data_IF_573371415372
#
_entry.id   IF_573371415372
#
_cell.length_a   1.000
_cell.length_b   1.000
_cell.length_c   1.000
_cell.angle_alpha   90.00
_cell.angle_beta   90.00
_cell.angle_gamma   90.00
#
_symmetry.space_group_name_H-M   'P 1'
#
loop_
_entity.id
_entity.type
_entity.pdbx_description
1 polymer ?
#
# COMPACT_ATOMS: atom_id res chain seq x y z
N UNK A 1 1.97 13.94 2.30
CA UNK A 1 2.72 15.16 1.68
C UNK A 1 2.29 16.19 2.32
N UNK A 2 3.53 17.02 3.17
CA UNK A 2 2.75 17.92 3.63
C UNK A 2 3.62 18.94 3.56
N UNK A 3 3.87 20.38 3.22
CA UNK A 3 4.67 21.36 2.82
C UNK A 3 4.88 22.59 3.75
N UNK A 4 5.40 22.10 4.66
CA UNK A 4 5.45 23.63 5.61
C UNK A 4 6.29 25.28 5.03
N UNK A 5 5.63 25.94 4.51
CA UNK A 5 6.28 26.93 3.69
C UNK A 5 6.93 27.91 4.60
N UNK A 6 6.85 27.73 5.99
CA UNK A 6 7.16 28.47 6.78
C UNK A 6 9.16 28.09 7.11
N UNK A 7 9.41 27.04 6.54
CA UNK A 7 10.77 26.84 6.72
C UNK A 7 11.30 25.47 5.48
N UNK A 8 10.10 26.02 4.09
CA UNK A 8 10.90 25.23 2.87
C UNK A 8 10.93 23.67 3.18
N UNK A 9 10.83 23.17 3.89
CA UNK A 9 10.67 21.54 4.48
C UNK A 9 9.28 20.83 4.00
N UNK A 10 9.39 19.98 3.05
CA UNK A 10 8.68 19.00 2.90
C UNK A 10 8.70 17.61 3.63
N UNK A 11 7.17 17.62 4.43
CA UNK A 11 7.33 16.41 5.37
C UNK A 11 6.55 15.20 4.46
N UNK A 12 7.34 14.16 4.65
CA UNK A 12 6.97 12.84 4.06
C UNK A 12 6.79 12.00 5.25
N UNK A 13 4.89 11.89 5.18
CA UNK A 13 4.71 10.51 6.48
C UNK A 13 5.67 8.93 5.48
N UNK A 14 6.38 8.58 6.00
CA UNK A 14 6.83 6.82 5.92
C UNK A 14 5.20 5.94 5.60
N UNK A 15 4.64 5.56 4.62
CA UNK A 15 3.53 4.40 5.31
C UNK A 15 3.62 3.86 5.99
N UNK A 16 2.75 3.23 6.87
CA UNK A 16 2.48 2.62 7.93
C UNK A 16 2.81 1.00 7.68
N UNK A 17 3.28 0.31 8.76
CA UNK A 17 3.00 -1.22 8.00
C UNK A 17 1.13 -1.97 7.62
N UNK A 18 0.25 -1.25 8.46
CA UNK A 18 -0.83 -1.68 7.68
C UNK A 18 -1.18 -1.17 6.73
N UNK A 19 -0.53 0.38 5.72
CA UNK A 19 -0.80 0.43 5.02
C UNK A 19 0.06 -0.53 3.70
N UNK A 20 1.04 -1.00 4.38
CA UNK A 20 2.06 -1.68 3.08
C UNK A 20 1.43 -3.39 3.19
N UNK A 21 1.15 -4.05 4.22
CA UNK A 21 1.11 -5.11 4.04
C UNK A 21 0.02 -5.55 3.05
N UNK A 22 -1.49 -5.03 2.59
CA UNK A 22 -2.03 -5.28 1.68
C UNK A 22 -1.52 -4.89 0.44
N UNK A 23 -0.66 -4.54 0.27
CA UNK A 23 0.16 -4.19 -1.06
C UNK A 23 0.82 -5.57 -1.51
N UNK A 24 1.46 -5.76 -0.10
CA UNK A 24 2.91 -6.81 -0.27
C UNK A 24 2.13 -7.90 -0.56
N UNK A 25 1.21 -8.40 -0.22
CA UNK A 25 0.20 -9.88 0.10
C UNK A 25 -0.38 -9.97 -1.36
N UNK A 26 -1.22 -8.75 -1.78
CA UNK A 26 -1.72 -9.00 -2.87
C UNK A 26 -0.91 -8.72 -4.18
N UNK A 27 -0.07 -8.33 -3.97
CA UNK A 27 1.65 -8.01 -5.45
C UNK A 27 1.95 -9.63 -5.38
N UNK A 28 2.45 -10.03 -4.35
CA UNK A 28 3.21 -11.05 -4.74
C UNK A 28 1.85 -11.92 -5.11
N UNK A 29 0.80 -12.47 -4.60
CA UNK A 29 -0.14 -13.28 -4.81
C UNK A 29 -0.33 -13.35 -6.47
N UNK A 30 -0.59 -12.23 -7.04
CA UNK A 30 -0.72 -11.69 -8.45
C UNK A 30 0.35 -12.10 -9.26
N UNK A 31 1.23 -11.55 -8.58
CA UNK A 31 2.61 -11.81 -9.37
C UNK A 31 3.03 -13.52 -9.69
N UNK A 32 2.52 -14.33 -8.88
CA UNK A 32 2.75 -15.53 -8.96
C UNK A 32 1.89 -16.12 -9.72
N UNK A 33 0.68 -15.90 -9.51
CA UNK A 33 -0.43 -16.41 -11.05
C UNK A 33 0.07 -16.09 -11.99
N UNK A 34 0.61 -14.61 -12.51
CA UNK A 34 0.58 -14.26 -13.77
C UNK A 34 2.11 -14.60 -14.50
N UNK A 35 2.72 -15.06 -13.42
CA UNK A 35 4.34 -15.07 -14.16
C UNK A 35 4.14 -16.92 -14.24
N UNK A 36 3.28 -17.28 -14.16
CA UNK A 36 3.29 -18.87 -14.06
C UNK A 36 2.61 -19.02 -15.85
N UNK A 37 2.00 -18.23 -16.10
CA UNK A 37 1.45 -18.12 -17.15
C UNK A 37 2.36 -18.85 -18.39
N UNK A 38 2.07 -19.34 -19.33
CA UNK A 38 2.99 -19.75 -20.34
C UNK A 38 3.40 -18.61 -21.90
N UNK A 39 3.34 -17.58 -21.30
CA UNK A 39 3.70 -16.27 -22.79
C UNK A 39 5.26 -16.02 -22.79
N UNK A 40 5.67 -15.95 -24.24
CA UNK A 40 6.35 -15.67 -24.24
C UNK A 40 7.01 -14.32 -23.61
N UNK A 41 8.37 -14.68 -22.43
CA UNK A 41 8.59 -13.88 -22.04
C UNK A 41 9.60 -13.25 -22.33
N UNK A 42 10.82 -14.11 -23.51
CA UNK A 42 11.48 -13.06 -24.36
C UNK A 42 10.59 -11.90 -25.40
N UNK A 43 9.57 -11.66 -25.57
CA UNK A 43 8.88 -10.84 -26.21
C UNK A 43 8.39 -9.88 -25.21
N UNK A 44 7.59 -10.22 -24.20
CA UNK A 44 6.50 -9.64 -23.30
C UNK A 44 7.46 -9.59 -21.66
N UNK A 45 7.53 -8.17 -21.17
CA UNK A 45 7.76 -8.64 -19.76
C UNK A 45 6.53 -8.16 -18.87
N UNK A 46 6.16 -8.77 -17.73
CA UNK A 46 4.83 -8.19 -17.01
C UNK A 46 5.66 -7.87 -16.06
N UNK A 47 5.34 -6.50 -15.64
CA UNK A 47 6.14 -5.68 -14.35
C UNK A 47 4.95 -5.35 -13.36
N UNK A 48 5.02 -5.96 -12.25
CA UNK A 48 4.29 -5.83 -10.82
C UNK A 48 5.36 -4.43 -10.23
N UNK A 49 5.14 -3.21 -9.73
CA UNK A 49 5.73 -2.28 -9.92
C UNK A 49 4.58 -1.60 -8.55
N UNK A 50 5.69 -1.44 -7.35
CA UNK A 50 5.10 -0.14 -5.89
C UNK A 50 5.22 1.24 -5.93
N UNK A 51 4.63 2.12 -5.80
CA UNK A 51 4.80 3.49 -5.72
C UNK A 51 5.50 3.87 -7.23
N UNK A 52 5.09 3.34 -8.27
CA UNK A 52 6.10 4.03 -9.70
C UNK A 52 5.34 4.83 -10.05
N UNK A 53 5.93 6.08 -10.59
CA UNK A 53 5.19 6.88 -11.35
C UNK A 53 5.03 6.79 -12.78
N UNK A 54 3.59 7.05 -13.08
CA UNK A 54 2.70 6.82 -14.53
C UNK A 54 2.99 8.04 -15.06
N UNK A 55 2.77 8.29 -16.37
CA UNK A 55 2.75 9.92 -16.76
C UNK A 55 2.22 9.05 -18.53
N UNK A 56 1.53 10.68 -18.80
CA UNK A 56 1.33 9.97 -20.31
C UNK A 56 2.38 11.05 -21.17
N UNK A 57 2.77 10.89 -22.33
CA UNK A 57 3.94 12.11 -22.67
C UNK A 57 3.74 13.35 -22.64
N UNK A 58 1.96 13.02 -23.48
CA UNK A 58 1.17 14.37 -24.06
C UNK A 58 0.64 15.69 -22.92
N UNK A 59 0.33 14.93 -21.74
CA UNK A 59 -0.08 15.83 -20.73
C UNK A 59 1.26 15.79 -19.30
N UNK A 60 1.03 17.09 -18.70
CA UNK A 60 1.84 17.25 -17.47
C UNK A 60 0.69 16.38 -16.41
N UNK A 61 0.40 15.15 -16.72
CA UNK A 61 -0.01 15.11 -15.29
C UNK A 61 0.46 13.29 -15.16
N UNK A 62 0.79 13.45 -13.68
CA UNK A 62 1.40 12.15 -12.71
C UNK A 62 1.08 11.59 -12.32
N UNK A 63 0.94 10.12 -12.09
CA UNK A 63 0.35 9.64 -10.69
C UNK A 63 1.43 8.85 -10.20
N UNK A 64 1.46 8.80 -8.95
CA UNK A 64 2.32 7.59 -8.71
C UNK A 64 0.79 6.74 -7.54
N UNK A 65 0.72 5.45 -8.20
CA UNK A 65 -0.22 4.59 -7.55
C UNK A 65 0.39 4.05 -6.32
N UNK A 66 -0.11 3.33 -5.72
CA UNK A 66 0.27 2.47 -4.31
C UNK A 66 1.03 1.23 -4.85
N UNK A 67 0.66 0.51 -5.71
CA UNK A 67 1.03 -0.55 -7.51
C UNK A 67 0.13 -0.47 -8.40
N UNK A 68 0.97 -1.33 -9.28
CA UNK A 68 0.75 -1.29 -10.89
C UNK A 68 1.15 -2.06 -11.49
N UNK A 69 0.36 -3.40 -12.34
CA UNK A 69 0.43 -3.96 -13.00
C UNK A 69 0.81 -3.25 -14.17
N UNK A 70 1.59 -4.16 -14.93
CA UNK A 70 2.32 -3.49 -16.35
C UNK A 70 2.44 -4.43 -17.21
N UNK A 71 2.23 -4.57 -18.51
CA UNK A 71 2.68 -5.43 -19.68
C UNK A 71 3.86 -4.17 -20.51
N UNK A 72 5.10 -4.95 -20.67
CA UNK A 72 6.06 -4.02 -21.30
C UNK A 72 6.41 -5.34 -22.77
N UNK A 73 6.18 -4.77 -23.86
CA UNK A 73 6.69 -4.96 -25.14
C UNK A 73 7.79 -4.91 -25.54
N UNK A 74 8.69 -5.74 -25.48
CA UNK A 74 10.60 -5.84 -26.26
C UNK A 74 10.56 -5.70 -27.44
N UNK A 75 9.62 -5.75 -28.59
CA UNK A 75 9.66 -5.60 -29.91
C UNK A 75 9.60 -3.71 -30.24
N UNK A 76 9.84 -3.67 -31.58
CA UNK A 76 9.43 -2.11 -31.62
C UNK A 76 8.11 -2.70 -32.84
N UNK A 77 7.00 -1.40 -32.68
CA UNK A 77 7.17 -0.60 -31.74
C UNK A 77 7.18 -0.68 -30.11
N UNK A 78 8.02 -0.26 -29.58
CA UNK A 78 7.99 -0.84 -27.74
C UNK A 78 6.01 -0.48 -27.37
N UNK A 79 5.98 -0.84 -27.06
CA UNK A 79 4.52 -0.57 -25.81
C UNK A 79 4.10 -1.32 -24.54
N UNK A 80 4.03 -0.20 -24.12
CA UNK A 80 4.10 -0.30 -22.48
C UNK A 80 2.20 0.12 -22.32
N UNK A 81 1.81 -0.70 -21.51
CA UNK A 81 0.33 -1.17 -21.00
C UNK A 81 -0.04 -0.94 -19.19
N UNK A 82 -0.55 -0.06 -19.10
CA UNK A 82 -0.74 -0.48 -17.46
C UNK A 82 -2.19 -1.31 -17.20
N UNK A 83 -2.07 -2.31 -17.07
CA UNK A 83 -3.49 -3.13 -16.86
C UNK A 83 -4.66 -3.30 -15.59
N UNK A 84 -3.38 -3.19 -14.15
CA UNK A 84 -4.40 -2.87 -13.11
C UNK A 84 -3.73 -1.61 -12.39
N UNK A 85 -4.28 -1.08 -11.36
CA UNK A 85 -4.19 -0.31 -10.21
C UNK A 85 -4.43 -0.91 -9.15
N UNK A 86 -3.51 -0.91 -7.84
CA UNK A 86 -3.95 -0.91 -6.63
C UNK A 86 -3.47 0.66 -6.20
N UNK A 87 -4.47 0.39 -5.40
CA UNK A 87 -4.64 1.97 -4.20
C UNK A 87 -5.11 1.70 -2.63
N UNK A 88 -4.40 2.12 -1.64
CA UNK A 88 -4.98 1.52 -0.38
C UNK A 88 -5.19 3.00 0.53
N UNK A 89 -6.18 3.02 0.80
CA UNK A 89 -6.52 4.21 1.66
C UNK A 89 -6.93 4.23 2.92
N UNK A 90 -5.87 4.87 3.54
CA UNK A 90 -5.49 4.62 5.01
C UNK A 90 -5.80 6.13 5.93
N UNK A 91 -4.43 6.85 5.78
CA UNK A 91 -4.39 8.60 6.28
C UNK A 91 -5.45 9.27 4.71
N UNK A 92 -5.51 8.82 3.86
CA UNK A 92 -5.99 9.77 2.53
C UNK A 92 -7.74 10.08 2.73
N UNK A 93 -8.12 11.05 1.89
CA UNK A 93 -9.79 11.53 1.84
C UNK A 93 -10.28 10.51 0.70
N UNK A 94 -11.21 9.25 1.34
CA UNK A 94 -11.94 8.81 0.09
C UNK A 94 -11.78 9.46 -0.98
N UNK A 95 -12.40 10.42 -1.41
CA UNK A 95 -12.98 11.31 -2.69
C UNK A 95 -11.93 11.59 -3.24
N UNK A 96 -10.33 11.53 -2.46
CA UNK A 96 -9.20 12.21 -3.27
C UNK A 96 -8.70 10.96 -3.87
N UNK A 97 -8.65 9.59 -3.36
CA UNK A 97 -8.06 8.31 -3.96
C UNK A 97 -9.23 8.10 -4.99
N UNK A 98 -10.35 8.61 -4.75
CA UNK A 98 -11.79 8.02 -6.07
C UNK A 98 -11.33 8.86 -6.99
N UNK A 99 -10.97 10.11 -6.83
CA UNK A 99 -10.86 11.11 -7.77
C UNK A 99 -9.62 11.27 -8.62
N UNK A 100 -8.44 10.64 -8.01
CA UNK A 100 -7.08 9.86 -8.39
C UNK A 100 -7.33 8.89 -9.39
N UNK A 101 -8.16 8.01 -9.21
CA UNK A 101 -8.28 6.79 -9.63
C UNK A 101 -9.18 7.17 -10.96
N UNK A 102 -10.32 7.99 -10.63
CA UNK A 102 -11.33 8.00 -12.36
C UNK A 102 -10.00 9.16 -13.27
N UNK A 103 -9.09 9.88 -12.58
CA UNK A 103 -7.96 10.54 -13.94
C UNK A 103 -7.19 9.65 -14.39
N UNK A 104 -6.75 8.74 -13.43
CA UNK A 104 -5.92 7.26 -13.94
C UNK A 104 -6.59 6.75 -15.20
N UNK A 105 -7.89 6.14 -14.92
CA UNK A 105 -8.67 5.09 -15.87
C UNK A 105 -8.94 6.13 -17.15
N UNK A 106 -9.39 7.27 -16.99
CA UNK A 106 -9.53 8.47 -18.02
C UNK A 106 -8.29 8.73 -19.30
N UNK A 107 -7.60 8.59 -18.35
CA UNK A 107 -5.90 9.09 -19.04
C UNK A 107 -5.18 7.79 -19.50
N UNK A 108 -5.48 6.05 -19.18
CA UNK A 108 -4.64 5.13 -19.36
C UNK A 108 -6.10 3.80 -19.46
N UNK A 109 -6.88 4.06 -20.49
CA UNK A 109 -7.79 3.65 -21.15
C UNK A 109 -7.49 2.11 -21.47
N UNK A 110 -6.57 1.83 -21.27
CA UNK A 110 -5.95 0.00 -20.94
C UNK A 110 -6.13 -0.26 -20.10
N UNK A 111 -6.25 0.45 -18.88
CA UNK A 111 -6.59 -0.11 -17.43
C UNK A 111 -7.75 -1.07 -17.36
N UNK A 112 -7.81 -2.44 -17.02
CA UNK A 112 -8.47 -3.47 -17.12
C UNK A 112 -9.20 -3.95 -15.50
N UNK A 113 -8.45 -3.38 -14.56
CA UNK A 113 -8.99 -3.79 -13.49
C UNK A 113 -8.37 -2.22 -12.25
N UNK A 114 -9.16 -2.05 -11.32
CA UNK A 114 -8.56 -1.04 -10.54
C UNK A 114 -8.94 -1.77 -8.94
N UNK A 115 -8.25 -1.68 -8.03
CA UNK A 115 -8.70 -2.54 -6.58
C UNK A 115 -8.29 -1.29 -5.83
N UNK A 116 -9.57 -0.90 -4.67
CA UNK A 116 -8.61 -0.02 -3.58
C UNK A 116 -9.20 -0.20 -2.08
N UNK A 117 -8.60 -0.48 -1.60
CA UNK A 117 -8.27 -0.91 -0.26
C UNK A 117 -8.05 -0.05 0.79
N UNK A 118 -9.49 -0.17 1.30
CA UNK A 118 -9.70 0.85 2.16
C UNK A 118 -9.69 0.41 3.81
N UNK A 119 -9.22 1.26 4.87
CA UNK A 119 -8.44 1.06 5.88
C UNK A 119 -8.54 1.95 6.56
N UNK A 120 -9.58 1.46 7.84
CA UNK A 120 -9.95 2.49 8.60
C UNK A 120 -9.17 2.01 10.20
N UNK A 121 -8.52 2.76 10.87
CA UNK A 121 -7.62 2.53 12.16
C UNK A 121 -8.75 3.44 13.06
N UNK A 122 -9.05 2.99 14.63
CA UNK A 122 -9.11 4.02 15.25
C UNK A 122 -8.06 4.71 15.99
N UNK A 123 -8.23 6.17 15.60
CA UNK A 123 -7.57 7.34 16.15
C UNK A 123 -6.42 6.91 17.21
N UNK A 124 -5.18 6.85 16.97
CA UNK A 124 -4.44 6.82 17.96
C UNK A 124 -4.56 7.77 19.01
N UNK A 125 -4.59 7.59 20.42
CA UNK A 125 -4.20 8.62 21.72
C UNK A 125 -3.04 8.22 22.10
N UNK A 126 -2.25 9.50 23.17
CA UNK A 126 -1.18 9.09 23.58
C UNK A 126 -1.85 8.55 25.13
N UNK A 127 -1.31 7.99 25.90
CA UNK A 127 -1.63 7.42 27.28
C UNK A 127 -1.91 8.37 28.35
N UNK A 128 -2.31 8.29 29.06
CA UNK A 128 -2.73 9.93 29.62
C UNK A 128 -1.67 9.49 31.03
N UNK A 129 -1.19 10.67 31.57
CA UNK A 129 -0.20 10.29 32.68
C UNK A 129 -0.69 9.62 33.95
N UNK A 130 -1.93 9.40 34.22
CA UNK A 130 -2.90 8.81 35.47
C UNK A 130 -2.93 7.30 34.76
N UNK A 131 -2.69 6.72 34.09
CA UNK A 131 -3.38 5.72 33.07
C UNK A 131 -2.07 4.65 33.43
N UNK A 132 -2.62 3.30 33.57
CA UNK A 132 -2.05 2.12 33.84
C UNK A 132 -0.42 1.89 33.23
N UNK A 133 -1.25 2.39 31.73
CA UNK A 133 0.03 2.38 30.27
C UNK A 133 1.38 3.11 30.70
N UNK A 134 1.05 4.37 31.12
CA UNK A 134 1.75 5.47 31.59
C UNK A 134 2.77 5.46 32.60
N UNK A 135 1.97 4.90 33.59
CA UNK A 135 2.90 4.17 34.80
C UNK A 135 4.07 3.14 34.87
N UNK A 136 3.38 2.08 33.90
CA UNK A 136 3.92 0.83 33.68
C UNK A 136 5.28 1.42 32.58
N UNK A 137 5.21 1.95 31.47
CA UNK A 137 6.00 2.16 30.49
C UNK A 137 6.98 3.58 31.14
N UNK A 138 6.23 4.45 31.79
CA UNK A 138 7.42 5.50 31.86
C UNK A 138 8.62 5.06 33.00
N UNK A 139 8.05 3.99 33.99
CA UNK A 139 9.21 3.34 35.04
C UNK A 139 9.84 2.50 34.27
N UNK A 140 9.96 1.85 33.36
CA UNK A 140 10.60 0.98 32.13
C UNK A 140 11.20 1.69 31.52
N UNK A 141 12.70 0.65 31.31
CA UNK A 141 13.45 1.08 30.17
C UNK A 141 12.60 1.13 29.09
N UNK A 142 13.37 1.67 27.48
CA UNK A 142 12.82 1.96 26.23
C UNK A 142 12.14 -0.33 25.95
N UNK A 143 11.57 -0.35 25.73
CA UNK A 143 11.25 -1.28 24.86
C UNK A 143 11.06 -2.00 23.54
N UNK A 144 12.13 -3.22 23.62
CA UNK A 144 12.10 -3.60 22.28
C UNK A 144 10.62 -4.03 21.52
N UNK A 145 10.73 -4.34 20.48
CA UNK A 145 9.15 -5.40 19.89
C UNK A 145 9.35 -6.68 20.64
N UNK A 146 10.05 -7.59 21.14
CA UNK A 146 8.78 -8.48 21.37
C UNK A 146 8.96 -8.43 23.00
N UNK A 147 9.74 -7.35 23.94
CA UNK A 147 9.59 -7.23 24.92
C UNK A 147 8.19 -6.26 25.54
N UNK A 148 7.82 -5.34 24.90
CA UNK A 148 7.05 -4.31 24.46
C UNK A 148 5.14 -5.07 24.18
N UNK A 149 5.30 -6.40 23.29
CA UNK A 149 4.18 -7.28 22.67
C UNK A 149 3.84 -7.87 23.76
N UNK A 150 4.79 -9.10 24.90
CA UNK A 150 4.45 -9.62 26.12
C UNK A 150 4.08 -8.83 27.04
N UNK A 151 3.87 -7.28 26.98
CA UNK A 151 2.83 -6.95 27.96
C UNK A 151 0.97 -6.63 27.45
N UNK A 152 1.32 -7.62 26.14
CA UNK A 152 -0.26 -7.24 25.66
C UNK A 152 -1.10 -8.52 26.67
N UNK A 153 -2.07 -7.64 27.65
CA UNK A 153 -3.01 -8.38 28.37
C UNK A 153 -4.16 -8.90 27.86
N UNK A 154 -4.63 -8.19 27.06
CA UNK A 154 -6.11 -8.72 26.49
C UNK A 154 -6.00 -8.01 25.18
N UNK A 155 -5.92 -9.23 24.17
CA UNK A 155 -6.54 -9.16 22.69
C UNK A 155 -7.79 -9.67 22.67
N UNK A 156 -8.81 -8.22 22.69
CA UNK A 156 -9.74 -7.55 22.99
C UNK A 156 -10.52 -7.48 21.23
N UNK A 157 -11.15 -8.95 20.93
CA UNK A 157 -11.93 -8.65 19.79
C UNK A 157 -12.69 -7.70 19.46
N UNK A 158 -12.89 -6.42 19.60
CA UNK A 158 -13.40 -5.10 19.35
C UNK A 158 -14.72 -5.56 18.83
N UNK A 159 -15.48 -6.41 19.43
CA UNK A 159 -16.97 -6.40 18.91
C UNK A 159 -17.54 -6.31 20.04
N UNK A 160 -18.86 -5.24 20.42
CA UNK A 160 -19.80 -5.08 21.77
C UNK A 160 -20.40 -6.31 21.38
N UNK A 161 -20.38 -6.54 23.32
CA UNK A 161 -21.80 -6.95 23.26
C UNK A 161 -22.36 -8.60 23.03
N UNK A 162 -22.56 -9.79 23.93
CA UNK A 162 -23.00 -11.04 23.19
C UNK A 162 -22.65 -11.53 21.79
N UNK A 163 -21.96 -12.30 21.92
CA UNK A 163 -21.92 -13.17 20.87
C UNK A 163 -23.42 -14.17 21.04
N UNK A 164 -24.14 -14.27 20.23
CA UNK A 164 -25.36 -15.10 19.90
C UNK A 164 -24.66 -16.71 20.01
N UNK A 165 -24.97 -17.28 20.99
CA UNK A 165 -24.74 -18.42 20.82
C UNK A 165 -25.03 -19.32 18.82
N UNK A 166 -24.28 -19.84 18.51
CA UNK A 166 -24.32 -20.18 17.21
C UNK A 166 -23.40 -19.55 15.64
N UNK A 167 -22.60 -18.90 16.62
CA UNK A 167 -21.67 -17.92 15.37
C UNK A 167 -20.40 -19.04 15.08
N UNK A 168 -20.56 -19.52 13.81
CA UNK A 168 -19.59 -20.43 13.03
C UNK A 168 -18.05 -19.92 13.43
N UNK A 169 -16.85 -21.36 13.16
CA UNK A 169 -15.21 -20.68 14.09
C UNK A 169 -14.81 -20.08 13.28
N UNK A 170 -15.39 -19.01 11.92
CA UNK A 170 -14.11 -18.51 10.93
C UNK A 170 -14.42 -16.84 11.12
N UNK A 171 -14.93 -16.47 11.90
CA UNK A 171 -14.48 -15.00 11.55
C UNK A 171 -13.14 -14.75 12.11
N UNK A 172 -12.37 -14.29 10.85
CA UNK A 172 -11.21 -14.16 10.60
C UNK A 172 -11.42 -12.47 11.20
N UNK A 173 -11.13 -12.04 12.86
CA UNK A 173 -10.67 -10.74 13.59
C UNK A 173 -9.17 -10.53 13.33
N UNK A 174 -9.18 -9.13 13.13
CA UNK A 174 -7.58 -8.79 13.36
C UNK A 174 -7.33 -8.12 14.76
N UNK A 175 -7.09 -8.65 15.57
CA UNK A 175 -7.38 -8.35 17.19
C UNK A 175 -6.53 -6.91 17.42
N UNK A 176 -6.90 -6.00 18.25
CA UNK A 176 -6.31 -4.99 18.50
C UNK A 176 -5.42 -5.16 19.88
N UNK A 177 -4.42 -3.90 19.69
CA UNK A 177 -3.55 -4.26 20.50
C UNK A 177 -3.15 -3.66 21.50
N UNK A 178 -3.68 -4.12 22.85
CA UNK A 178 -4.37 -3.58 24.10
C UNK A 178 -3.05 -4.17 25.25
N UNK A 179 -2.12 -3.04 25.18
CA UNK A 179 -1.08 -3.51 26.29
C UNK A 179 -1.17 -2.35 27.62
N UNK A 180 -1.06 -2.92 28.59
CA UNK A 180 -1.65 -2.22 30.22
C UNK A 180 -3.06 -1.29 29.98
N UNK A 181 -3.85 -2.17 29.21
CA UNK A 181 -5.52 -1.53 28.85
C UNK A 181 -4.93 -0.45 28.22
N UNK A 182 -4.17 -0.11 27.58
CA UNK A 182 -4.37 1.30 26.46
C UNK A 182 -4.52 0.62 25.09
N UNK A 183 -5.04 0.85 24.43
CA UNK A 183 -5.36 0.71 22.83
C UNK A 183 -4.25 1.23 22.10
N UNK A 184 -3.24 0.58 21.52
CA UNK A 184 -1.99 0.85 20.84
C UNK A 184 -2.17 0.57 19.50
N UNK A 185 -3.05 -0.20 18.70
CA UNK A 185 -3.58 0.06 17.14
C UNK A 185 -4.72 -0.87 17.52
N UNK A 186 -5.50 -0.35 16.65
CA UNK A 186 -6.76 -0.99 16.26
C UNK A 186 -7.52 -0.72 14.77
N UNK A 187 -7.57 -1.75 13.54
CA UNK A 187 -7.80 -1.71 12.40
C UNK A 187 -9.49 -1.64 13.22
N UNK A 188 -10.39 -0.74 12.65
CA UNK A 188 -11.99 -1.05 12.66
C UNK A 188 -12.24 -1.65 11.26
N UNK A 189 -12.32 -1.17 10.30
CA UNK A 189 -12.85 -2.41 9.00
C UNK A 189 -11.52 -1.67 8.08
N UNK A 190 -11.71 -2.95 7.22
CA UNK A 190 -10.65 -2.89 5.73
C UNK A 190 -12.00 -3.29 4.48
N UNK A 191 -12.14 -2.32 3.58
CA UNK A 191 -13.00 -2.54 2.73
C UNK A 191 -12.44 -3.09 1.26
N UNK A 192 -12.55 -3.65 0.39
CA UNK A 192 -12.09 -4.05 -1.13
C UNK A 192 -13.53 -3.22 -1.75
N UNK A 193 -12.88 -2.26 -2.92
CA UNK A 193 -13.82 -1.69 -3.39
C UNK A 193 -12.98 -2.31 -5.36
N UNK A 194 -13.19 -2.96 -6.41
CA UNK A 194 -12.88 -3.19 -7.19
C UNK A 194 -13.64 -2.91 -8.57
N UNK A 195 -12.98 -2.67 -9.34
CA UNK A 195 -13.70 -2.82 -10.58
C UNK A 195 -12.97 -3.34 -11.88
N UNK A 196 -13.72 -3.54 -12.76
CA UNK A 196 -13.42 -3.86 -13.85
C UNK A 196 -14.15 -3.68 -14.79
N UNK A 197 -13.17 -3.38 -16.10
CA UNK A 197 -13.55 -2.93 -17.14
C UNK A 197 -14.55 -3.81 -17.71
N UNK A 198 -15.80 -3.48 -18.59
CA UNK A 198 -16.86 -4.70 -19.40
C UNK A 198 -16.14 -5.46 -20.23
N UNK A 199 -15.36 -4.69 -21.03
CA UNK A 199 -14.81 -5.24 -22.25
C UNK A 199 -13.30 -4.79 -22.69
N UNK A 200 -12.69 -5.61 -23.23
CA UNK A 200 -11.29 -4.90 -23.26
C UNK A 200 -11.31 -3.87 -24.78
N UNK A 201 -12.52 -3.78 -25.54
CA UNK A 201 -12.78 -2.56 -26.29
C UNK A 201 -13.69 -1.70 -25.89
N UNK A 202 -14.01 -1.43 -24.60
CA UNK A 202 -15.17 -0.77 -23.81
C UNK A 202 -14.12 0.72 -23.52
N UNK A 203 -14.57 2.02 -24.21
CA UNK A 203 -14.18 3.04 -24.04
C UNK A 203 -14.99 3.87 -22.91
N UNK A 204 -16.01 3.56 -22.59
CA UNK A 204 -16.48 4.42 -21.29
C UNK A 204 -16.29 4.13 -19.67
N UNK A 205 -15.75 5.08 -19.52
CA UNK A 205 -15.27 5.27 -18.15
C UNK A 205 -16.57 5.71 -17.37
N UNK A 206 -17.25 4.44 -17.29
CA UNK A 206 -18.07 4.31 -16.36
C UNK A 206 -17.73 4.13 -14.71
N UNK A 207 -17.27 4.75 -13.89
CA UNK A 207 -16.92 4.87 -12.52
C UNK A 207 -17.94 6.00 -12.36
N UNK A 208 -18.72 6.48 -12.81
CA UNK A 208 -19.57 7.14 -11.87
C UNK A 208 -20.61 5.89 -11.26
N UNK A 209 -20.85 4.79 -11.44
CA UNK A 209 -21.74 3.70 -11.94
C UNK A 209 -21.22 2.83 -10.38
N UNK A 210 -19.82 3.60 -9.95
CA UNK A 210 -19.06 2.66 -8.84
C UNK A 210 -19.51 2.69 -7.38
N UNK A 211 -20.21 4.16 -7.31
CA UNK A 211 -21.20 4.67 -6.03
C UNK A 211 -22.47 3.80 -6.13
N UNK A 212 -23.02 3.11 -7.35
CA UNK A 212 -24.28 2.47 -7.51
C UNK A 212 -24.08 1.18 -6.95
N UNK A 213 -23.11 0.11 -7.15
CA UNK A 213 -22.73 -1.25 -7.24
C UNK A 213 -21.99 -1.11 -5.40
N UNK A 214 -22.98 -2.40 -4.65
CA UNK A 214 -22.60 -2.46 -3.77
C UNK A 214 -21.57 -2.27 -2.84
N UNK A 215 -21.54 -1.22 -2.14
CA UNK A 215 -20.32 -1.00 -0.89
C UNK A 215 -20.35 -2.55 -0.32
N UNK A 216 -19.46 -3.38 -0.80
CA UNK A 216 -19.26 -4.08 0.47
C UNK A 216 -18.31 -3.99 1.57
N UNK A 217 -18.89 -3.49 2.11
CA UNK A 217 -18.53 -3.34 3.31
C UNK A 217 -18.32 -4.52 4.12
N UNK A 218 -17.02 -5.49 4.04
CA UNK A 218 -16.75 -6.61 4.43
C UNK A 218 -15.60 -6.64 6.02
N UNK A 219 -16.12 -6.85 6.87
CA UNK A 219 -15.49 -7.85 7.94
C UNK A 219 -14.69 -9.12 8.08
N UNK A 220 -13.48 -8.92 7.80
CA UNK A 220 -12.88 -9.71 7.23
C UNK A 220 -13.30 -11.31 8.06
N UNK A 221 -13.33 -12.30 7.17
CA UNK A 221 -13.92 -13.48 7.36
C UNK A 221 -15.33 -13.69 6.84
N UNK A 222 -16.16 -13.05 6.45
CA UNK A 222 -17.87 -13.35 5.82
C UNK A 222 -17.53 -12.36 4.39
N UNK A 223 -17.62 -13.40 3.18
CA UNK A 223 -18.06 -12.30 2.10
C UNK A 223 -17.34 -12.30 1.20
N UNK A 224 -15.63 -12.60 1.00
CA UNK A 224 -14.89 -12.77 0.27
C UNK A 224 -15.27 -13.15 -1.28
N UNK A 225 -16.24 -14.16 -1.17
CA UNK A 225 -16.05 -14.69 -2.33
C UNK A 225 -16.84 -13.76 -3.33
N UNK A 226 -17.23 -12.69 -3.09
CA UNK A 226 -17.73 -11.67 -4.26
C UNK A 226 -16.34 -11.17 -5.25
N UNK A 227 -15.61 -10.60 -3.80
CA UNK A 227 -14.06 -10.00 -4.25
C UNK A 227 -13.36 -11.07 -4.83
N UNK A 228 -13.15 -12.48 -4.36
CA UNK A 228 -12.45 -13.66 -5.54
C UNK A 228 -13.10 -13.35 -6.79
N UNK A 229 -14.38 -13.60 -7.18
CA UNK A 229 -15.07 -12.96 -8.39
C UNK A 229 -14.44 -12.54 -9.54
N UNK A 230 -14.95 -11.30 -8.64
CA UNK A 230 -14.38 -9.71 -9.25
C UNK A 230 -12.59 -9.73 -9.62
N UNK A 231 -12.52 -10.17 -8.75
CA UNK A 231 -10.22 -10.40 -9.13
C UNK A 231 -10.52 -11.34 -10.25
N UNK A 232 -10.62 -12.50 -9.76
CA UNK A 232 -10.59 -13.48 -10.87
C UNK A 232 -10.83 -13.11 -12.17
N UNK A 233 -12.40 -12.22 -12.24
CA UNK A 233 -12.74 -11.62 -13.80
C UNK A 233 -11.86 -10.58 -14.19
N UNK A 234 -11.18 -9.63 -13.11
CA UNK A 234 -10.17 -9.07 -13.88
C UNK A 234 -8.96 -9.45 -14.35
N UNK A 235 -8.43 -10.72 -13.46
CA UNK A 235 -7.42 -11.29 -14.22
C UNK A 235 -7.73 -11.97 -14.95
N UNK A 236 -8.88 -12.76 -15.52
CA UNK A 236 -9.25 -13.55 -16.75
C UNK A 236 -9.30 -11.95 -17.75
N UNK A 237 -9.38 -10.98 -17.65
CA UNK A 237 -9.28 -9.75 -18.59
C UNK A 237 -7.83 -9.41 -18.86
N UNK A 238 -7.48 -9.30 -18.12
CA UNK A 238 -5.40 -9.24 -17.96
C UNK A 238 -4.45 -10.74 -19.25
N UNK A 239 -5.24 -11.50 -18.98
CA UNK A 239 -5.15 -12.38 -19.72
C UNK A 239 -5.37 -12.32 -21.13
N UNK A 240 -6.63 -11.85 -21.50
CA UNK A 240 -7.26 -11.76 -22.76
C UNK A 240 -6.14 -10.81 -23.31
N UNK A 241 -6.10 -9.55 -22.27
CA UNK A 241 -5.02 -8.61 -23.20
C UNK A 241 -3.52 -8.84 -23.72
N UNK A 242 -3.07 -9.91 -22.61
CA UNK A 242 -1.65 -10.30 -23.03
C UNK A 242 -1.61 -11.43 -24.10
N UNK A 243 -3.15 -12.11 -24.38
CA UNK A 243 -3.19 -12.62 -25.71
C UNK A 243 -3.26 -12.02 -26.70
N UNK A 244 -4.13 -11.06 -26.54
CA UNK A 244 -4.43 -9.83 -28.02
C UNK A 244 -2.76 -9.26 -28.36
N UNK A 245 -1.69 -9.28 -27.11
CA UNK A 245 -0.61 -7.80 -27.19
C UNK A 245 0.27 -9.06 -27.71
N UNK A 246 0.15 -10.33 -27.83
CA UNK A 246 0.88 -11.52 -28.25
C UNK A 246 0.36 -11.88 -29.38
N UNK A 247 -0.69 -11.84 -30.07
CA UNK A 247 -1.22 -11.87 -31.71
C UNK A 247 -0.58 -10.51 -32.33
N UNK A 248 -0.38 -9.64 -31.66
CA UNK A 248 -0.21 -8.33 -32.55
C UNK A 248 1.54 -8.42 -32.37
N UNK A 249 2.17 -9.38 -31.84
CA UNK A 249 3.54 -9.66 -32.17
C UNK A 249 3.96 -10.55 -33.09
N UNK A 250 2.55 -11.59 -33.46
CA UNK A 250 2.93 -12.56 -34.54
C UNK A 250 2.74 -11.16 -35.86
N UNK A 251 3.94 -11.63 -36.82
CA UNK A 251 4.02 -11.58 -38.40
C UNK A 251 3.24 -11.49 -39.10
N UNK A 252 3.06 -10.31 -39.91
CA UNK A 252 1.47 -10.31 -40.94
C UNK A 252 1.68 -11.77 -41.83
N UNK A 253 0.55 -12.62 -41.63
CA UNK A 253 0.65 -13.50 -43.33
C UNK A 253 1.36 -13.29 -44.19
N UNK A 254 2.07 -14.47 -44.56
CA UNK A 254 3.21 -14.74 -45.60
C UNK A 254 4.62 -14.19 -45.17
N UNK A 255 5.50 -14.07 -43.91
CA UNK A 255 6.56 -13.69 -43.65
C UNK A 255 7.32 -14.82 -43.15
N UNK A 256 8.33 -15.35 -43.33
CA UNK A 256 9.48 -15.99 -42.61
C UNK A 256 9.64 -16.45 -41.48
N UNK A 257 9.18 -15.70 -40.42
CA UNK A 257 9.24 -15.81 -39.21
C UNK A 257 8.15 -16.84 -38.32
N UNK A 258 8.76 -17.41 -37.55
CA UNK A 258 7.80 -18.57 -36.64
C UNK A 258 6.78 -17.72 -35.68
N UNK A 259 5.58 -17.90 -36.00
CA UNK A 259 4.60 -17.44 -35.53
C UNK A 259 4.61 -17.87 -33.76
N UNK A 260 4.37 -16.80 -33.32
CA UNK A 260 4.34 -16.75 -31.44
C UNK A 260 3.47 -17.64 -31.50
N UNK A 261 3.57 -19.42 -31.15
CA UNK A 261 2.40 -20.44 -30.34
C UNK A 261 1.86 -19.69 -28.96
N UNK A 262 0.92 -19.51 -28.96
CA UNK A 262 0.55 -19.35 -27.53
C UNK A 262 -0.76 -20.10 -27.52
N UNK A 263 -1.21 -21.18 -28.13
CA UNK A 263 -2.36 -22.10 -27.68
C UNK A 263 -2.09 -22.69 -26.20
N UNK A 264 -0.76 -22.71 -25.83
CA UNK A 264 -0.65 -22.75 -24.31
C UNK A 264 -1.12 -21.89 -23.14
N UNK A 265 -0.82 -20.25 -23.80
CA UNK A 265 -1.47 -19.36 -23.31
C UNK A 265 -2.80 -19.33 -23.18
N UNK A 266 -3.77 -19.40 -23.98
CA UNK A 266 -4.95 -19.48 -24.70
C UNK A 266 -5.71 -20.78 -23.70
N UNK A 267 -4.99 -21.91 -23.69
CA UNK A 267 -5.74 -23.20 -22.89
C UNK A 267 -5.63 -23.05 -21.47
N UNK A 268 -4.69 -22.58 -21.00
CA UNK A 268 -4.63 -22.15 -19.68
C UNK A 268 -5.30 -21.43 -18.73
N UNK A 269 -6.36 -21.79 -17.77
CA UNK A 269 -6.69 -21.05 -16.93
C UNK A 269 -6.03 -19.99 -16.13
N UNK A 270 -6.85 -19.13 -15.26
CA UNK A 270 -6.10 -17.92 -14.55
C UNK A 270 -7.32 -18.49 -13.08
N UNK A 271 -6.65 -19.28 -11.82
CA UNK A 271 -7.51 -19.27 -11.08
C UNK A 271 -7.09 -18.47 -9.64
N UNK A 272 -7.23 -17.43 -9.80
CA UNK A 272 -6.68 -16.37 -8.62
C UNK A 272 -7.52 -16.93 -7.16
N UNK A 273 -7.13 -18.01 -6.30
CA UNK A 273 -7.31 -17.95 -4.89
C UNK A 273 -7.05 -16.81 -3.93
N UNK A 274 -7.36 -15.66 -3.46
CA UNK A 274 -6.65 -14.93 -2.14
C UNK A 274 -6.95 -15.72 -1.02
N UNK A 275 -5.29 -15.72 -0.65
CA UNK A 275 -5.28 -16.73 0.98
C UNK A 275 -5.06 -15.80 1.56
N UNK A 276 -6.40 -15.81 2.13
CA UNK A 276 -7.38 -14.77 2.94
C UNK A 276 -6.62 -14.94 4.46
N UNK A 277 -5.96 -16.27 4.80
CA UNK A 277 -5.50 -16.27 5.92
C UNK A 277 -4.31 -15.35 5.91
N UNK A 278 -3.78 -15.37 4.74
CA UNK A 278 -2.12 -15.38 5.06
C UNK A 278 -2.05 -13.63 4.88
N UNK A 279 -3.24 -13.03 4.44
CA UNK A 279 -2.99 -11.79 4.55
C UNK A 279 -4.00 -10.97 5.55
N UNK A 280 -4.42 -12.31 6.38
CA UNK A 280 -4.88 -11.46 7.55
C UNK A 280 -3.80 -11.44 8.85
N UNK A 281 -2.93 -12.68 8.77
CA UNK A 281 -1.44 -12.92 9.28
C UNK A 281 -0.46 -12.02 9.23
N UNK A 282 -0.19 -11.17 8.04
CA UNK A 282 0.34 -10.17 7.53
C UNK A 282 -0.65 -8.56 8.03
N UNK A 283 -1.59 -8.78 8.20
CA UNK A 283 -2.45 -7.66 9.21
C UNK A 283 -1.92 -7.24 10.76
N UNK A 284 -2.27 -8.94 11.03
CA UNK A 284 -1.94 -8.98 12.39
C UNK A 284 -0.43 -8.58 12.69
N UNK A 285 0.73 -8.94 11.94
CA UNK A 285 2.03 -8.44 12.27
C UNK A 285 2.34 -6.77 11.94
N UNK A 286 1.50 -6.59 10.83
CA UNK A 286 1.41 -5.09 10.63
C UNK A 286 1.10 -4.27 11.77
N UNK A 287 -0.07 -4.38 12.45
CA UNK A 287 -0.70 -4.00 13.45
C UNK A 287 -0.40 -4.25 14.66
N UNK A 288 0.98 -4.97 15.31
CA UNK A 288 2.13 -5.30 16.15
C UNK A 288 3.18 -4.38 15.57
N UNK A 289 3.26 -4.17 14.67
CA UNK A 289 4.26 -3.21 14.23
C UNK A 289 3.82 -1.73 14.56
N UNK A 290 2.69 -1.58 13.51
CA UNK A 290 2.45 0.14 14.24
C UNK A 290 2.37 0.18 15.34
N UNK A 291 1.47 -0.88 16.22
CA UNK A 291 1.54 -0.74 17.99
C UNK A 291 2.72 -0.17 18.32
N UNK A 292 4.08 -0.97 17.95
CA UNK A 292 5.42 -0.54 18.61
C UNK A 292 5.41 0.41 18.09
N UNK A 293 5.77 0.83 16.68
CA UNK A 293 5.76 2.57 16.20
C UNK A 293 4.86 3.21 17.17
N UNK A 294 3.76 3.55 17.58
CA UNK A 294 3.22 4.33 18.55
C UNK A 294 3.79 4.57 19.37
N UNK A 295 4.13 2.84 20.63
CA UNK A 295 5.17 3.08 21.47
C UNK A 295 6.28 4.16 21.84
N UNK A 296 7.10 3.94 20.79
CA UNK A 296 8.35 4.50 20.65
C UNK A 296 8.17 5.60 20.33
N UNK A 297 7.06 6.21 19.52
CA UNK A 297 6.79 7.77 19.10
C UNK A 297 6.25 8.59 20.19
N UNK A 298 5.31 8.05 21.13
CA UNK A 298 4.92 8.36 21.98
C UNK A 298 6.11 8.18 23.53
N UNK A 299 6.93 7.43 23.72
CA UNK A 299 8.01 6.99 24.69
C UNK A 299 8.88 8.24 24.22
N UNK A 300 9.66 8.83 23.02
CA UNK A 300 10.42 9.69 23.19
C UNK A 300 9.77 10.96 22.61
N UNK A 301 8.74 11.17 22.38
CA UNK A 301 7.72 12.46 22.57
C UNK A 301 7.97 12.76 24.28
N UNK A 302 7.55 11.39 24.86
CA UNK A 302 7.38 12.18 26.62
C UNK A 302 8.89 12.40 27.22
N UNK A 303 9.72 11.49 27.50
CA UNK A 303 10.72 10.72 27.89
C UNK A 303 11.98 11.19 27.34
N UNK A 304 12.06 11.35 25.99
CA UNK A 304 13.77 11.91 25.54
C UNK A 304 13.14 13.03 24.77
N UNK A 305 13.26 14.35 25.07
CA UNK A 305 12.77 15.53 24.22
C UNK A 305 14.05 15.56 23.75
N UNK A 306 14.01 15.77 22.41
CA UNK A 306 15.18 15.93 21.39
C UNK A 306 15.77 17.49 21.73
N UNK A 307 16.91 17.24 21.76
CA UNK A 307 18.03 18.33 21.87
C UNK A 307 17.86 19.47 20.59
N UNK A 308 16.56 19.23 19.92
CA UNK A 308 16.19 20.24 18.98
C UNK A 308 14.77 21.20 19.17
N UNK A 309 15.01 21.95 20.16
CA UNK A 309 14.79 22.92 19.99
C UNK A 309 15.74 23.95 19.04
N UNK A 310 15.05 24.41 17.62
CA UNK A 310 16.10 25.32 17.05
C UNK A 310 15.68 26.68 17.60
N UNK A 311 16.31 27.02 18.98
CA UNK A 311 16.10 28.37 19.05
C UNK A 311 15.81 29.74 18.08
N UNK A 312 14.76 30.02 18.25
CA UNK A 312 14.17 31.17 17.36
C UNK A 312 15.25 32.32 17.25
N UNK A 313 16.22 31.99 17.00
CA UNK A 313 17.54 33.00 16.81
C UNK A 313 18.67 32.71 15.86
N UNK A 314 18.79 32.21 15.04
CA UNK A 314 19.33 32.08 13.75
C UNK A 314 19.32 33.87 13.18
N UNK A 315 20.25 34.41 13.44
CA UNK A 315 20.42 35.73 12.81
C UNK A 315 21.50 35.54 11.61
N UNK A 316 21.58 35.56 10.56
CA UNK A 316 22.58 35.38 10.16
C UNK A 316 23.13 36.80 10.10
N UNK A 317 24.58 37.49 10.53
CA UNK A 317 25.08 38.71 10.52
C UNK A 317 25.40 38.69 9.08
N UNK A 318 24.75 39.28 8.32
CA UNK A 318 24.88 40.23 7.20
C UNK A 318 25.93 41.44 7.54
N UNK A 319 27.50 41.49 7.44
CA UNK A 319 28.44 42.13 6.98
C UNK A 319 29.34 41.55 6.73
N UNK A 320 29.81 41.66 5.47
CA UNK A 320 31.14 40.98 4.72
C UNK A 320 32.59 42.04 5.17
N UNK A 321 33.40 41.17 5.50
CA UNK A 321 34.86 41.75 4.57
C UNK A 321 35.70 40.70 5.06
N UNK A 322 36.88 40.38 4.02
CA UNK A 322 37.60 39.04 4.09
C UNK A 322 39.18 39.73 5.02
N UNK A 323 39.31 39.34 6.42
CA UNK A 323 40.62 40.35 6.86
C UNK A 323 41.50 38.51 7.24
N UNK A 324 42.36 38.84 6.65
CA UNK A 324 43.70 37.64 6.95
C UNK A 324 44.39 37.92 7.82
N UNK A 325 44.52 36.74 9.15
CA UNK A 325 45.13 36.80 10.21
C UNK A 325 45.34 35.84 10.73
N UNK A 326 46.90 35.35 10.57
CA UNK A 326 47.13 34.01 10.97
C UNK A 326 47.63 33.42 12.35
N UNK A 327 47.79 32.19 12.26
CA UNK A 327 48.02 31.25 13.84
C UNK A 327 47.17 30.74 14.51
N UNK A 328 47.37 29.55 15.21
CA UNK A 328 48.24 28.75 15.28
C UNK A 328 47.33 27.35 16.09
N UNK A 329 47.64 26.44 16.34
CA UNK A 329 47.39 25.34 17.41
C UNK A 329 46.45 24.78 17.59
N UNK A 330 45.30 23.99 18.49
CA UNK A 330 46.34 22.09 18.46
C UNK A 330 45.11 21.43 18.17
N UNK A 331 45.30 20.09 17.37
CA UNK A 331 44.84 18.99 17.54
C UNK A 331 44.65 18.49 19.30
N UNK A 332 43.78 18.16 19.97
CA UNK A 332 44.20 16.84 20.81
C UNK A 332 42.73 16.18 21.00
N UNK A 333 42.38 14.75 20.63
CA UNK A 333 41.33 13.85 20.67
C UNK A 333 42.08 12.91 22.22
N UNK A 334 41.11 12.53 22.40
CA UNK A 334 41.64 11.65 24.18
C UNK A 334 40.96 10.47 23.62
N UNK A 335 41.64 9.61 23.40
CA UNK A 335 41.27 8.17 23.89
C UNK A 335 41.62 7.61 24.95
N UNK A 336 40.25 6.96 25.43
CA UNK A 336 40.53 5.89 26.00
C UNK A 336 39.51 4.81 25.63
#
# INVERSE_FOLDING_TARGET
LSYLASCEVILFEWPSAIHKAPINDFVQQVKDELIALPYPTTLIHIQFDQNRSISTLDLDSNFVPDAVLSFLMKVQPCLHKYQAILEVVFSQHWENVIQKVKDIIAEFLETLMVVIINITETKYQTPKPDSKAWQTFSASPFLNFDAFLSFNTDSVVSGSDVAPVGMAPNNLVIPSIMSRKHCWCSVESINYHIWVKKGLQDQECAISTWMQHPRIIMHVGKGMEDVNVLLNRGLAMIKGSLIEMCKAISPPLGSAEPLVNIASLEAASISFLLFWDNLIDSFKVAVDMTAHQQYIGWFRKSFRPGKHRLDHTYKPNDNGSPSRGTTSSHYTRPRI
#
